data_IF_908098439423
#
_entry.id   IF_908098439423
#
_cell.length_a   1.000
_cell.length_b   1.000
_cell.length_c   1.000
_cell.angle_alpha   90.00
_cell.angle_beta   90.00
_cell.angle_gamma   90.00
#
_symmetry.space_group_name_H-M   'P 1'
#
loop_
_entity.id
_entity.type
_entity.pdbx_description
1 polymer ?
#
# COMPACT_ATOMS: atom_id res chain seq x y z
N UNK A 1 11.13 17.95 -9.49
CA UNK A 1 9.41 18.66 -8.91
C UNK A 1 8.94 17.45 -8.04
N UNK A 2 8.78 17.04 -6.96
CA UNK A 2 8.37 15.96 -5.91
C UNK A 2 7.20 16.15 -5.86
N UNK A 3 6.18 17.47 -5.17
CA UNK A 3 4.77 17.53 -5.39
C UNK A 3 4.29 17.26 -6.82
N UNK A 4 4.75 17.37 -8.03
CA UNK A 4 4.36 17.31 -9.02
C UNK A 4 4.05 15.64 -9.01
N UNK A 5 5.42 15.10 -9.29
CA UNK A 5 5.17 13.73 -9.49
C UNK A 5 4.26 12.82 -8.37
N UNK A 6 3.87 13.49 -7.41
CA UNK A 6 2.97 12.90 -6.14
C UNK A 6 1.53 13.30 -7.03
N UNK A 7 1.36 14.42 -7.43
CA UNK A 7 0.14 15.05 -7.71
C UNK A 7 -0.53 14.20 -8.73
N UNK A 8 0.84 13.50 -9.90
CA UNK A 8 0.55 13.01 -11.07
C UNK A 8 -0.01 11.32 -10.89
N UNK A 9 0.94 10.60 -10.04
CA UNK A 9 1.11 9.39 -8.81
C UNK A 9 -0.60 9.17 -8.69
N UNK A 10 -0.72 10.57 -7.90
CA UNK A 10 -2.70 10.22 -7.13
C UNK A 10 -3.81 10.59 -8.32
N UNK A 11 -3.27 11.28 -9.15
CA UNK A 11 -4.26 11.48 -10.26
C UNK A 11 -4.25 10.11 -11.05
N UNK A 12 -3.55 9.05 -11.52
CA UNK A 12 -3.02 7.79 -11.97
C UNK A 12 -4.13 7.07 -10.91
N UNK A 13 -3.84 7.34 -9.83
CA UNK A 13 -4.64 6.52 -8.52
C UNK A 13 -6.48 6.85 -9.09
N UNK A 14 -6.65 8.01 -8.75
CA UNK A 14 -8.16 8.09 -9.26
C UNK A 14 -8.82 7.90 -10.73
N UNK A 15 -7.82 7.66 -11.65
CA UNK A 15 -8.14 6.97 -13.10
C UNK A 15 -8.17 5.88 -12.98
N UNK A 16 -7.52 5.09 -12.27
CA UNK A 16 -7.57 2.96 -11.73
C UNK A 16 -8.69 3.51 -11.38
N UNK A 17 -9.52 4.16 -10.32
CA UNK A 17 -11.00 3.90 -9.36
C UNK A 17 -12.03 4.34 -10.67
N UNK A 18 -12.19 5.63 -10.78
CA UNK A 18 -12.75 5.69 -11.65
C UNK A 18 -13.00 6.10 -13.02
N UNK A 19 -11.96 5.62 -13.93
CA UNK A 19 -12.07 5.35 -15.50
C UNK A 19 -11.29 3.78 -15.56
N UNK A 20 -11.22 3.10 -15.06
CA UNK A 20 -10.79 1.68 -14.96
C UNK A 20 -11.24 1.12 -16.25
N UNK A 21 -11.99 1.25 -16.82
CA UNK A 21 -12.60 0.62 -18.23
C UNK A 21 -12.04 1.44 -19.20
N UNK A 22 -11.46 2.83 -19.46
CA UNK A 22 -10.40 3.27 -20.33
C UNK A 22 -9.28 3.16 -20.19
N UNK A 23 -8.67 2.28 -19.54
CA UNK A 23 -7.39 1.84 -19.39
C UNK A 23 -7.20 0.20 -19.56
N UNK A 24 -6.01 -0.03 -19.30
CA UNK A 24 -5.31 -1.57 -19.29
C UNK A 24 -4.80 -1.47 -17.83
N UNK A 25 -5.79 -1.65 -17.32
CA UNK A 25 -5.77 -1.72 -15.58
C UNK A 25 -4.68 -2.66 -15.39
N UNK A 26 -4.49 -4.03 -16.28
CA UNK A 26 -3.47 -4.87 -15.84
C UNK A 26 -2.17 -4.28 -15.61
N UNK A 27 -1.69 -3.62 -16.46
CA UNK A 27 -0.54 -2.65 -16.37
C UNK A 27 -0.17 -1.43 -15.90
N UNK A 28 -1.40 -0.75 -15.68
CA UNK A 28 -1.45 0.73 -15.02
C UNK A 28 -1.40 0.41 -13.60
N UNK A 29 -2.29 -0.12 -13.02
CA UNK A 29 -1.94 -0.51 -11.19
C UNK A 29 -1.08 -1.05 -10.83
N UNK A 30 -0.44 -2.33 -11.52
CA UNK A 30 0.65 -2.61 -11.09
C UNK A 30 2.11 -1.02 -11.06
N UNK A 31 1.65 -0.50 -11.78
CA UNK A 31 2.48 0.70 -12.23
C UNK A 31 2.68 1.77 -11.11
N UNK A 32 1.46 2.10 -11.17
CA UNK A 32 1.23 2.84 -10.32
C UNK A 32 1.45 2.67 -8.24
N UNK A 33 0.88 1.16 -8.20
CA UNK A 33 1.91 0.75 -6.71
C UNK A 33 2.89 0.68 -6.61
N UNK A 34 3.88 1.02 -8.24
CA UNK A 34 5.38 0.57 -8.26
C UNK A 34 5.44 1.94 -7.56
N UNK A 35 4.84 3.46 -7.91
CA UNK A 35 5.11 4.82 -7.34
C UNK A 35 4.98 4.78 -6.25
N UNK A 36 4.40 3.93 -4.87
CA UNK A 36 3.68 4.45 -3.75
C UNK A 36 5.17 3.90 -2.42
N UNK A 37 5.14 4.13 -1.30
CA UNK A 37 4.31 5.68 -0.61
C UNK A 37 4.93 6.75 -1.78
N UNK A 38 3.95 7.97 -1.71
CA UNK A 38 4.44 9.02 -2.05
C UNK A 38 4.08 10.03 -0.49
N UNK A 39 5.29 10.68 -0.92
CA UNK A 39 5.51 11.51 1.04
C UNK A 39 5.71 13.37 1.05
N UNK A 40 6.38 13.68 -0.51
CA UNK A 40 6.45 15.34 -0.22
C UNK A 40 4.44 15.85 -0.61
N UNK A 41 3.44 15.39 -1.41
CA UNK A 41 2.28 16.29 -0.71
C UNK A 41 1.58 15.06 0.12
N UNK A 42 1.42 15.89 1.02
CA UNK A 42 1.21 15.45 2.03
C UNK A 42 -1.10 15.09 2.33
N UNK A 43 -1.02 15.56 1.26
CA UNK A 43 -2.67 15.87 1.00
C UNK A 43 -3.14 14.72 -0.36
N UNK A 44 -2.13 14.44 -1.04
CA UNK A 44 -2.52 13.64 -1.99
C UNK A 44 -1.79 12.20 -1.33
N UNK A 45 -1.03 12.23 -0.91
CA UNK A 45 -0.66 10.84 0.48
C UNK A 45 -1.73 10.24 0.97
N UNK A 46 -2.70 10.88 1.72
CA UNK A 46 -3.58 10.82 2.33
C UNK A 46 -4.76 10.06 1.46
N UNK A 47 -4.70 10.65 0.32
CA UNK A 47 -5.77 10.29 -0.63
C UNK A 47 -5.50 8.58 -1.15
N UNK A 48 -4.36 8.97 -1.82
CA UNK A 48 -3.47 7.82 -2.36
C UNK A 48 -3.36 6.27 -1.40
N UNK A 49 -2.91 6.81 -0.55
CA UNK A 49 -2.44 5.22 0.95
C UNK A 49 -4.32 5.07 1.34
N UNK A 50 -5.56 5.76 0.93
CA UNK A 50 -6.68 5.26 1.60
C UNK A 50 -7.54 4.61 0.61
N UNK A 51 -6.82 4.82 -0.55
CA UNK A 51 -7.37 4.56 -2.12
C UNK A 51 -6.54 3.37 -2.20
N UNK A 52 -5.57 2.75 -1.60
CA UNK A 52 -4.62 1.51 -1.93
C UNK A 52 -5.24 0.31 -0.46
N UNK A 53 -5.82 1.13 0.63
CA UNK A 53 -6.66 0.18 1.45
C UNK A 53 -7.78 -0.55 1.12
N UNK A 54 -8.50 0.66 0.49
CA UNK A 54 -9.68 0.18 0.02
C UNK A 54 -9.57 -1.03 -1.33
N UNK A 55 -8.40 -0.66 -2.24
CA UNK A 55 -8.09 -1.73 -2.98
C UNK A 55 -7.70 -2.77 -2.28
N UNK A 56 -7.05 -3.21 -1.20
CA UNK A 56 -6.23 -4.01 -0.90
C UNK A 56 -7.98 -5.10 -0.35
N UNK A 57 -9.08 -4.01 0.32
CA UNK A 57 -9.93 -4.72 1.40
C UNK A 57 -10.77 -4.99 -0.14
N UNK A 58 -11.35 -4.76 -0.97
CA UNK A 58 -11.73 -5.49 -2.21
C UNK A 58 -11.39 -6.40 -2.72
N UNK A 59 -9.85 -7.26 -2.05
CA UNK A 59 -9.25 -8.34 -3.18
C UNK A 59 -8.99 -7.92 -4.67
N UNK A 60 -8.73 -6.59 -5.01
CA UNK A 60 -8.41 -5.99 -6.47
C UNK A 60 -7.22 -7.22 -6.91
N UNK A 61 -7.90 -7.89 -7.88
CA UNK A 61 -7.14 -8.94 -8.70
C UNK A 61 -6.24 -8.26 -9.53
N UNK A 62 -5.78 -7.19 -9.98
CA UNK A 62 -5.36 -6.22 -10.57
C UNK A 62 -3.79 -5.81 -10.03
N UNK A 63 -4.33 -5.50 -8.91
CA UNK A 63 -3.38 -4.85 -7.33
C UNK A 63 -2.80 -5.24 -6.95
N UNK A 64 -3.12 -6.85 -6.45
CA UNK A 64 -2.83 -8.30 -5.87
C UNK A 64 -1.74 -8.83 -7.00
N UNK A 65 -2.24 -8.96 -8.23
CA UNK A 65 -1.19 -9.68 -9.24
C UNK A 65 -1.65 -10.83 -9.48
N UNK A 66 -1.25 -11.54 -10.19
CA UNK A 66 -1.00 -13.07 -10.39
C UNK A 66 -0.57 -13.73 -9.06
N UNK A 67 -0.98 -14.51 -8.86
CA UNK A 67 -0.08 -15.45 -7.25
C UNK A 67 -0.13 -14.06 -5.81
N UNK A 68 -0.56 -13.74 -6.14
CA UNK A 68 -0.26 -12.21 -4.87
C UNK A 68 1.16 -11.74 -5.00
N UNK A 69 1.63 -11.69 -6.27
CA UNK A 69 3.16 -10.82 -6.27
C UNK A 69 3.28 -9.70 -5.66
N UNK A 70 2.12 -9.10 -5.99
CA UNK A 70 2.73 -7.37 -5.62
C UNK A 70 2.46 -7.33 -3.98
N UNK A 71 1.83 -8.07 -3.23
CA UNK A 71 1.52 -8.20 -1.78
C UNK A 71 2.87 -7.80 -1.04
N UNK A 72 4.10 -8.23 -1.21
CA UNK A 72 5.68 -7.45 -0.61
C UNK A 72 5.54 -6.04 -0.55
N UNK A 73 5.04 -5.21 -1.54
CA UNK A 73 5.34 -4.24 -2.24
C UNK A 73 3.98 -3.77 -1.36
N UNK A 74 2.90 -3.86 -1.46
CA UNK A 74 1.71 -3.29 -0.52
C UNK A 74 2.23 -3.26 1.24
N UNK A 75 3.29 -4.72 1.66
CA UNK A 75 2.97 -4.43 2.92
C UNK A 75 4.48 -3.29 3.11
N UNK A 76 5.13 -3.39 2.23
CA UNK A 76 6.71 -2.01 2.71
C UNK A 76 5.52 -0.92 2.58
N UNK A 77 4.42 -0.96 1.60
CA UNK A 77 3.98 0.56 1.74
C UNK A 77 3.39 0.95 3.11
N UNK A 78 2.42 -0.17 3.31
CA UNK A 78 1.34 -0.19 4.65
C UNK A 78 2.49 0.27 6.21
N UNK A 79 4.04 -0.88 6.08
CA UNK A 79 4.46 -0.28 7.24
C UNK A 79 5.14 0.76 7.00
N UNK A 80 6.04 1.34 5.73
CA UNK A 80 6.16 2.78 6.01
C UNK A 80 5.14 3.45 6.66
N UNK A 81 3.84 3.70 5.43
CA UNK A 81 3.17 4.84 5.77
C UNK A 81 3.05 4.54 7.78
N UNK A 82 2.52 3.66 8.24
CA UNK A 82 2.30 3.40 10.09
C UNK A 82 3.44 4.40 10.51
N UNK A 83 4.75 3.55 9.74
CA UNK A 83 6.07 4.02 10.63
C UNK A 83 6.05 5.81 10.67
N UNK A 84 5.79 6.14 9.56
CA UNK A 84 5.55 7.87 9.44
C UNK A 84 4.60 8.33 10.17
N UNK A 85 3.49 7.84 10.54
CA UNK A 85 2.79 8.17 11.59
C UNK A 85 1.54 8.76 10.91
N UNK A 86 0.84 9.98 11.48
CA UNK A 86 0.24 10.71 10.92
C UNK A 86 -0.01 11.95 9.65
N UNK A 87 1.39 11.76 9.11
CA UNK A 87 1.76 12.68 7.81
C UNK A 87 0.94 12.26 6.92
N UNK A 88 1.48 10.94 6.48
CA UNK A 88 1.28 10.10 5.56
C UNK A 88 -0.29 9.45 5.24
N UNK A 89 -0.77 9.48 6.16
CA UNK A 89 -2.41 8.56 6.22
C UNK A 89 -2.97 9.24 7.37
N UNK A 90 -4.34 9.34 7.21
CA UNK A 90 -5.18 9.83 8.39
C UNK A 90 -5.24 8.46 9.12
N UNK A 91 -5.70 8.79 10.46
CA UNK A 91 -5.81 7.64 11.88
C UNK A 91 -6.90 6.76 11.38
N UNK A 92 -7.59 6.58 10.58
CA UNK A 92 -8.42 6.20 9.78
C UNK A 92 -8.32 4.98 9.21
N UNK A 93 -7.06 5.41 7.69
CA UNK A 93 -6.18 4.96 6.95
C UNK A 93 -5.47 4.22 7.41
N UNK A 94 -4.56 4.76 9.01
CA UNK A 94 -3.47 3.73 9.56
C UNK A 94 -4.20 2.43 10.29
N UNK A 95 -5.42 2.59 10.86
CA UNK A 95 -5.94 1.72 10.92
C UNK A 95 -6.27 0.31 10.62
N UNK A 96 -7.11 0.79 9.25
CA UNK A 96 -7.17 -0.03 8.49
C UNK A 96 -6.15 -0.91 7.81
N UNK A 97 -5.11 -0.45 7.61
CA UNK A 97 -3.63 -0.78 7.20
C UNK A 97 -3.35 -1.51 8.11
N UNK A 98 -3.58 -1.38 9.63
CA UNK A 98 -2.86 -2.28 10.42
C UNK A 98 -3.88 -3.55 10.33
N UNK A 99 -5.27 -3.76 10.37
CA UNK A 99 -6.47 -4.58 10.39
C UNK A 99 -6.08 -5.16 9.09
N UNK A 100 -5.77 -5.20 7.61
CA UNK A 100 -5.35 -5.62 6.20
C UNK A 100 -4.02 -5.99 6.48
N UNK A 101 -3.30 -5.70 7.29
CA UNK A 101 -1.56 -6.29 7.90
C UNK A 101 -2.00 -7.70 8.20
N UNK A 102 -2.87 -7.52 9.48
CA UNK A 102 -3.21 -8.40 10.46
C UNK A 102 -3.72 -9.82 10.10
N UNK A 103 -4.78 -9.35 8.75
CA UNK A 103 -5.71 -10.51 8.17
C UNK A 103 -4.50 -11.03 7.10
N UNK A 104 -3.28 -10.05 6.25
CA UNK A 104 -2.53 -11.19 5.78
C UNK A 104 -1.28 -11.69 6.38
N UNK A 105 -1.59 -11.37 7.34
CA UNK A 105 -0.59 -12.58 8.69
C UNK A 105 -1.30 -13.70 8.56
N UNK A 106 -2.53 -13.86 8.09
CA UNK A 106 -3.86 -15.04 8.87
C UNK A 106 -3.82 -15.78 7.40
N UNK A 107 -3.62 -15.23 6.33
CA UNK A 107 -3.98 -15.80 5.42
C UNK A 107 -2.75 -16.11 4.37
N UNK A 108 -1.42 -15.74 4.61
CA UNK A 108 -0.40 -16.20 3.70
C UNK A 108 0.02 -17.09 4.39
N UNK A 109 1.10 -18.04 3.09
CA UNK A 109 1.78 -18.75 3.72
C UNK A 109 3.11 -18.09 4.51
N UNK A 110 3.60 -18.70 6.09
CA UNK A 110 5.08 -18.50 6.52
C UNK A 110 6.37 -17.88 5.80
N UNK A 111 6.38 -18.74 4.56
CA UNK A 111 7.73 -18.13 4.10
C UNK A 111 7.65 -17.28 2.94
N UNK A 112 6.14 -17.08 2.37
CA UNK A 112 5.92 -15.35 1.77
C UNK A 112 5.96 -14.23 2.85
N UNK A 113 5.33 -14.96 4.06
CA UNK A 113 5.52 -13.59 5.07
C UNK A 113 7.14 -13.18 5.40
N UNK A 114 7.95 -14.49 5.66
CA UNK A 114 9.32 -14.54 6.23
C UNK A 114 9.92 -13.50 5.06
N UNK A 115 9.89 -13.72 4.08
CA UNK A 115 10.77 -13.19 2.63
C UNK A 115 10.30 -11.37 2.89
N UNK A 116 9.27 -11.64 2.94
CA UNK A 116 8.47 -10.25 2.85
C UNK A 116 8.89 -9.44 3.77
N UNK A 117 9.08 -10.05 4.96
CA UNK A 117 9.98 -9.23 6.24
C UNK A 117 10.91 -8.92 6.29
N UNK A 118 12.11 -9.80 5.78
CA UNK A 118 13.65 -9.91 5.45
C UNK A 118 13.71 -8.59 4.82
N UNK A 119 12.84 -8.31 3.71
CA UNK A 119 13.38 -7.12 2.57
C UNK A 119 12.81 -5.94 3.27
N UNK A 120 12.39 -5.56 4.43
CA UNK A 120 11.70 -4.38 5.39
C UNK A 120 13.20 -3.89 5.93
N UNK A 121 13.47 -2.58 6.35
CA UNK A 121 14.27 -1.96 6.66
C UNK A 121 14.00 -2.71 8.34
N UNK A 122 14.99 -2.34 8.92
CA UNK A 122 15.37 -2.69 10.55
C UNK A 122 13.79 -2.00 11.23
N UNK A 123 13.50 -0.70 11.30
CA UNK A 123 12.49 0.19 12.05
C UNK A 123 11.39 0.29 11.59
N UNK A 124 10.79 -0.40 10.24
CA UNK A 124 9.73 -1.45 9.24
C UNK A 124 9.58 -2.40 10.47
N UNK A 125 10.49 -3.52 10.10
CA UNK A 125 10.27 -4.60 10.85
C UNK A 125 9.54 -4.42 12.47
N UNK A 126 10.24 -3.73 13.13
CA UNK A 126 10.21 -3.97 14.45
C UNK A 126 8.88 -2.73 14.91
N UNK A 127 8.64 -1.94 14.20
CA UNK A 127 6.85 -1.24 13.78
C UNK A 127 5.89 -2.76 13.60
N UNK A 128 6.25 -3.57 12.50
CA UNK A 128 5.34 -4.70 12.24
C UNK A 128 5.21 -5.21 13.11
N UNK A 129 5.83 -5.90 13.63
CA UNK A 129 6.19 -6.72 14.85
C UNK A 129 5.57 -6.26 16.11
N UNK A 130 5.50 -5.04 16.42
CA UNK A 130 4.75 -4.46 17.25
C UNK A 130 3.35 -4.30 17.15
N UNK A 131 2.86 -3.90 16.11
CA UNK A 131 1.62 -3.65 15.60
C UNK A 131 0.68 -5.59 15.98
N UNK A 132 1.61 -6.43 15.00
CA UNK A 132 1.26 -8.02 14.89
C UNK A 132 1.09 -8.79 16.10
N UNK A 133 2.04 -8.10 17.13
CA UNK A 133 1.66 -8.93 18.51
C UNK A 133 1.10 -8.37 19.68
N UNK A 134 0.70 -7.16 19.33
CA UNK A 134 -1.04 -6.44 20.10
C UNK A 134 -2.32 -6.80 19.65
#
# INVERSE_FOLDING_TARGET
>A
NVMAYDNAVSALGKICLFHRESIDSSQVIPAWLSCLPIRGDLIEAKVVHDQLCSMVERSDMELLGPNNQNLPKIILVFAEVICAGKDLATEQTASRMVSLLRQLQQTLPPATLASTWSSLQPQQQLTLQSILSS
#
